data_IF_670571494413
#
_entry.id   IF_670571494413
#
_cell.length_a   1.000
_cell.length_b   1.000
_cell.length_c   1.000
_cell.angle_alpha   90.00
_cell.angle_beta   90.00
_cell.angle_gamma   90.00
#
_symmetry.space_group_name_H-M   'P 1'
#
loop_
_entity.id
_entity.type
_entity.pdbx_description
1 polymer ?
#
# COMPACT_ATOMS: atom_id res chain seq x y z
N UNK A 1 2.28 2.63 -10.76
CA UNK A 1 3.50 2.09 -10.93
C UNK A 1 3.00 1.36 -12.40
N UNK A 2 3.42 1.32 -13.51
CA UNK A 2 3.31 -0.15 -14.15
C UNK A 2 4.41 -0.25 -14.92
N UNK A 3 4.89 -1.23 -15.12
CA UNK A 3 6.18 -2.28 -15.20
C UNK A 3 6.08 -3.30 -15.79
N UNK A 4 6.64 -3.88 -17.28
CA UNK A 4 6.36 -4.89 -17.83
C UNK A 4 7.58 -5.37 -18.09
N UNK A 5 7.51 -6.65 -18.09
CA UNK A 5 8.24 -7.29 -17.84
C UNK A 5 7.97 -9.31 -18.86
N UNK A 6 9.38 -9.56 -19.23
CA UNK A 6 8.86 -10.99 -20.11
C UNK A 6 9.22 -11.97 -19.14
N UNK A 7 8.87 -12.94 -19.52
CA UNK A 7 9.32 -14.44 -19.31
C UNK A 7 10.58 -15.05 -20.24
N UNK A 8 11.23 -15.61 -19.47
CA UNK A 8 12.51 -16.16 -20.25
C UNK A 8 11.60 -16.74 -21.99
N UNK A 9 10.36 -17.50 -21.77
CA UNK A 9 9.72 -17.85 -22.83
C UNK A 9 9.32 -16.98 -23.82
N UNK A 10 9.55 -15.68 -23.69
CA UNK A 10 9.00 -14.42 -24.49
C UNK A 10 7.33 -13.99 -24.33
N UNK A 11 6.91 -14.27 -23.23
CA UNK A 11 5.59 -14.11 -22.90
C UNK A 11 5.43 -13.03 -22.30
N UNK A 12 4.59 -11.25 -22.66
CA UNK A 12 5.02 -10.20 -21.93
C UNK A 12 3.71 -10.74 -20.78
N UNK A 13 4.09 -9.48 -19.45
CA UNK A 13 3.38 -9.52 -18.58
C UNK A 13 3.61 -8.10 -18.30
N UNK A 14 2.34 -7.66 -16.99
CA UNK A 14 2.73 -6.20 -16.34
C UNK A 14 2.62 -6.42 -15.07
N UNK A 15 2.81 -5.73 -14.61
CA UNK A 15 2.95 -5.38 -12.89
C UNK A 15 2.70 -3.79 -12.69
N UNK A 16 1.02 -3.79 -11.93
CA UNK A 16 0.87 -2.76 -11.71
C UNK A 16 0.34 -2.17 -10.32
N UNK A 17 0.97 -1.35 -9.84
CA UNK A 17 0.30 -1.03 -8.35
C UNK A 17 -0.56 -0.01 -8.77
N UNK A 18 -1.47 -0.30 -7.99
CA UNK A 18 -2.98 0.80 -8.44
C UNK A 18 -3.26 1.55 -7.01
N UNK A 19 -4.63 1.90 -6.97
CA UNK A 19 -4.69 3.47 -6.36
C UNK A 19 -4.88 2.42 -4.87
N UNK A 20 -4.69 3.37 -3.89
CA UNK A 20 -4.69 3.01 -2.19
C UNK A 20 -5.82 2.43 -2.18
N UNK A 21 -6.98 1.51 -1.53
CA UNK A 21 -7.70 1.15 -1.34
C UNK A 21 -7.72 0.70 0.18
N UNK A 22 -9.05 1.23 1.08
CA UNK A 22 -9.18 0.64 2.33
C UNK A 22 -9.44 -0.75 2.32
N UNK A 23 -10.70 -1.41 1.67
CA UNK A 23 -11.16 -2.76 1.26
C UNK A 23 -10.14 -3.70 -0.04
N UNK A 24 -10.07 -4.93 0.50
CA UNK A 24 -9.91 -5.42 -0.67
C UNK A 24 -11.00 -6.11 -1.52
N UNK A 25 -11.24 -6.54 -2.91
CA UNK A 25 -11.98 -7.01 -3.45
C UNK A 25 -12.26 -8.55 -2.74
N UNK A 26 -12.95 -9.13 -3.44
CA UNK A 26 -13.50 -10.70 -2.91
C UNK A 26 -11.77 -11.56 -3.59
N UNK A 27 -11.22 -12.02 -3.10
CA UNK A 27 -10.44 -12.73 -4.58
C UNK A 27 -8.77 -12.34 -3.54
N UNK A 28 -8.59 -10.82 -2.78
CA UNK A 28 -7.14 -10.66 -2.83
C UNK A 28 -6.35 -11.41 -1.76
N UNK A 29 -5.30 -11.45 -2.20
CA UNK A 29 -4.58 -12.03 -1.40
C UNK A 29 -3.72 -10.75 -0.42
N UNK A 30 -4.28 -11.01 1.26
CA UNK A 30 -3.77 -9.77 1.80
C UNK A 30 -2.31 -10.12 2.37
N UNK A 31 -1.52 -9.97 1.35
CA UNK A 31 0.13 -10.01 2.15
C UNK A 31 0.10 -8.87 3.43
N UNK A 32 -0.54 -9.38 4.76
CA UNK A 32 -0.34 -8.78 5.74
C UNK A 32 1.42 -8.73 6.19
N UNK A 33 1.96 -7.51 6.13
CA UNK A 33 3.45 -7.48 6.34
C UNK A 33 2.72 -7.47 8.10
N UNK A 34 3.58 -8.54 9.23
CA UNK A 34 3.50 -8.72 10.60
C UNK A 34 3.27 -7.00 11.18
N UNK A 35 2.19 -6.71 11.93
CA UNK A 35 2.08 -5.87 12.72
C UNK A 35 3.77 -4.68 13.00
N UNK A 36 5.20 -5.85 13.24
CA UNK A 36 6.63 -5.44 13.05
C UNK A 36 7.35 -4.47 11.61
N UNK A 37 6.31 -4.38 10.53
CA UNK A 37 6.91 -4.24 9.36
C UNK A 37 6.07 -2.93 9.06
N UNK A 38 5.49 -2.27 9.37
CA UNK A 38 4.91 -0.99 9.27
C UNK A 38 5.96 0.07 10.83
N UNK A 39 6.87 0.87 10.58
CA UNK A 39 7.70 1.14 11.68
C UNK A 39 7.26 2.63 12.52
N UNK A 40 7.51 2.96 12.83
CA UNK A 40 6.73 3.75 14.35
C UNK A 40 6.05 4.91 13.83
N UNK A 41 5.75 5.12 12.87
CA UNK A 41 4.82 6.15 12.18
C UNK A 41 3.51 6.49 12.31
N UNK A 42 2.94 4.39 12.45
CA UNK A 42 1.80 4.68 12.80
C UNK A 42 1.29 5.07 14.45
N UNK A 43 2.01 4.81 15.05
CA UNK A 43 2.20 5.11 16.54
C UNK A 43 2.00 6.49 16.75
N UNK A 44 3.39 7.24 16.05
CA UNK A 44 3.56 8.95 16.27
C UNK A 44 2.02 9.38 16.05
N UNK A 45 1.21 8.92 14.90
CA UNK A 45 0.08 9.60 14.47
C UNK A 45 -0.54 9.59 15.43
N UNK A 46 -1.22 8.29 16.11
CA UNK A 46 -2.19 7.65 17.15
C UNK A 46 -1.67 8.55 18.69
N UNK A 47 -0.07 8.44 18.74
CA UNK A 47 0.41 9.48 19.94
C UNK A 47 -0.19 11.14 19.58
N UNK A 48 0.02 11.77 18.27
CA UNK A 48 -0.33 12.99 17.94
C UNK A 48 -1.53 13.08 18.00
N UNK A 49 -2.74 12.51 17.83
CA UNK A 49 -3.88 12.63 17.63
C UNK A 49 -4.23 12.68 19.07
N UNK A 50 -4.11 11.52 20.28
CA UNK A 50 -4.23 11.41 21.41
C UNK A 50 -4.08 12.55 22.33
N UNK A 51 -3.09 12.96 22.26
CA UNK A 51 -2.59 14.32 22.15
C UNK A 51 -3.08 15.79 22.31
N UNK A 52 -3.42 15.96 20.75
CA UNK A 52 -4.09 17.07 20.36
C UNK A 52 -5.33 17.14 21.03
N UNK A 53 -6.13 15.51 21.66
CA UNK A 53 -7.50 15.36 22.27
C UNK A 53 -7.59 15.92 23.46
N UNK A 54 -6.60 15.64 24.30
CA UNK A 54 -6.01 15.69 25.49
C UNK A 54 -5.76 16.98 25.79
N UNK A 55 -4.82 17.96 25.27
CA UNK A 55 -4.59 19.30 25.21
C UNK A 55 -5.54 20.48 24.40
N UNK A 56 -7.03 19.80 23.55
CA UNK A 56 -7.63 20.66 23.17
C UNK A 56 -8.07 21.71 24.03
N UNK A 57 -8.70 21.12 24.87
CA UNK A 57 -9.24 22.74 26.27
C UNK A 57 -8.07 23.52 26.65
N UNK A 58 -7.37 22.94 27.10
CA UNK A 58 -6.04 24.09 26.96
C UNK A 58 -5.52 24.80 26.07
N UNK A 59 -5.43 24.23 24.69
CA UNK A 59 -5.40 25.25 22.96
C UNK A 59 -6.26 25.81 22.80
N UNK A 60 -7.72 25.84 22.88
CA UNK A 60 -8.43 26.80 22.92
C UNK A 60 -8.88 28.04 24.27
N UNK A 61 -8.29 27.70 25.32
CA UNK A 61 -8.26 28.46 26.39
C UNK A 61 -7.11 29.27 26.40
N UNK A 62 -5.74 29.10 25.60
CA UNK A 62 -4.37 29.62 24.92
C UNK A 62 -4.20 30.15 23.76
N UNK A 63 -5.58 30.75 23.27
CA UNK A 63 -5.38 31.16 21.72
C UNK A 63 -5.04 30.48 20.76
N UNK A 64 -4.45 29.27 21.06
CA UNK A 64 -3.62 28.25 20.40
C UNK A 64 -4.19 27.50 19.58
N UNK A 65 -5.61 27.34 19.31
CA UNK A 65 -6.59 27.03 18.96
C UNK A 65 -6.41 26.63 17.03
N UNK A 66 -5.66 26.80 16.68
CA UNK A 66 -4.91 27.22 15.08
C UNK A 66 -4.49 25.72 15.32
N UNK A 67 -3.88 25.51 16.65
CA UNK A 67 -2.69 23.89 16.83
C UNK A 67 -3.85 22.68 16.18
N UNK A 68 -5.49 22.75 16.32
CA UNK A 68 -6.03 21.88 16.25
C UNK A 68 -6.47 21.77 14.79
N UNK A 69 -5.63 22.73 13.71
CA UNK A 69 -5.68 22.14 12.49
C UNK A 69 -4.92 21.59 12.01
N UNK A 70 -3.92 21.17 12.93
CA UNK A 70 -3.37 19.70 11.98
C UNK A 70 -4.04 18.20 12.19
N UNK A 71 -5.02 18.42 12.65
CA UNK A 71 -6.01 17.64 13.06
C UNK A 71 -6.47 16.50 11.89
N UNK A 72 -6.80 16.92 10.79
CA UNK A 72 -6.66 16.84 9.38
C UNK A 72 -5.66 16.28 8.94
N UNK A 73 -4.21 16.74 9.26
CA UNK A 73 -3.22 16.73 8.36
C UNK A 73 -2.89 15.17 9.08
N UNK A 74 -3.03 14.55 10.69
CA UNK A 74 -2.22 14.00 10.76
C UNK A 74 -3.72 12.63 10.33
N UNK A 75 -4.95 13.04 10.26
CA UNK A 75 -5.97 12.16 9.90
C UNK A 75 -5.56 11.12 8.17
N UNK A 76 -5.25 12.33 7.34
CA UNK A 76 -4.28 12.00 6.00
C UNK A 76 -3.17 11.38 6.19
N UNK A 77 -2.38 11.59 7.14
CA UNK A 77 -1.26 10.71 6.87
C UNK A 77 -1.39 9.74 8.07
N UNK A 78 -2.22 9.40 8.59
CA UNK A 78 -2.86 7.82 9.58
C UNK A 78 -3.31 7.10 8.16
N UNK A 79 -4.35 7.75 7.59
CA UNK A 79 -4.90 7.32 6.06
C UNK A 79 -3.97 6.69 5.59
N UNK A 80 -2.66 7.68 5.06
CA UNK A 80 -1.96 7.15 3.93
C UNK A 80 -0.84 5.85 4.43
N UNK A 81 -0.95 5.75 5.55
CA UNK A 81 0.10 4.80 6.56
C UNK A 81 -0.36 3.28 6.56
N UNK A 82 -2.33 3.71 6.65
CA UNK A 82 -2.78 2.18 6.77
C UNK A 82 -3.68 1.71 5.23
N UNK A 83 -3.39 2.63 4.56
CA UNK A 83 -3.79 2.24 2.77
C UNK A 83 -2.91 1.22 2.10
N UNK A 84 -3.93 0.41 1.99
CA UNK A 84 -3.10 -1.30 1.58
C UNK A 84 -3.03 -0.45 -0.16
N UNK A 85 -2.23 -1.10 -1.06
CA UNK A 85 -2.29 -0.37 -2.98
C UNK A 85 -2.20 -2.13 -2.66
N UNK A 86 -3.01 -2.18 -4.12
CA UNK A 86 -3.45 -3.31 -4.76
C UNK A 86 -1.84 -3.57 -5.64
N UNK A 87 -1.24 -4.61 -5.93
CA UNK A 87 -0.58 -5.34 -6.71
C UNK A 87 -1.05 -6.21 -7.34
N UNK A 88 -1.42 -5.97 -8.94
CA UNK A 88 -1.95 -6.61 -10.27
C UNK A 88 -0.81 -6.91 -10.85
N UNK A 89 -0.59 -8.50 -10.95
CA UNK A 89 -0.34 -9.00 -11.97
C UNK A 89 -1.41 -9.42 -13.20
N UNK A 90 -0.80 -8.95 -14.20
CA UNK A 90 -1.36 -9.21 -15.87
C UNK A 90 -0.75 -9.92 -17.01
N UNK A 91 -1.41 -10.64 -17.28
CA UNK A 91 -0.70 -11.46 -18.65
C UNK A 91 -0.60 -10.17 -20.17
N UNK A 92 -0.02 -10.30 -21.12
CA UNK A 92 0.02 -8.96 -21.96
C UNK A 92 -1.36 -9.81 -22.99
N UNK A 93 -2.44 -9.00 -23.12
CA UNK A 93 -3.86 -10.05 -23.98
C UNK A 93 -4.51 -10.37 -22.96
N UNK A 94 -4.38 -10.23 -21.59
CA UNK A 94 -5.90 -10.14 -20.67
C UNK A 94 -6.03 -9.26 -20.40
N UNK A 95 -7.58 -8.99 -20.40
CA UNK A 95 -8.32 -7.76 -20.07
C UNK A 95 -8.31 -7.78 -18.47
N UNK A 96 -8.53 -9.18 -17.83
CA UNK A 96 -8.38 -9.38 -16.24
C UNK A 96 -7.05 -9.38 -15.06
N UNK A 97 -7.06 -9.01 -14.57
CA UNK A 97 -5.80 -9.44 -13.34
C UNK A 97 -5.99 -10.77 -12.91
N UNK A 98 -4.80 -10.98 -13.18
CA UNK A 98 -4.74 -13.18 -13.08
C UNK A 98 -4.77 -13.10 -12.05
N UNK A 99 -3.41 -12.57 -11.22
CA UNK A 99 -3.68 -12.21 -9.69
C UNK A 99 -3.53 -10.68 -8.82
N UNK A 100 -3.90 -10.85 -7.91
CA UNK A 100 -4.17 -9.17 -7.00
C UNK A 100 -3.94 -9.25 -5.42
N UNK A 101 -2.69 -8.55 -5.15
CA UNK A 101 -2.24 -8.67 -3.97
C UNK A 101 -2.34 -7.42 -3.13
N UNK A 102 -2.62 -7.17 -1.89
CA UNK A 102 -3.09 -6.15 -1.40
C UNK A 102 -1.70 -6.11 -0.46
N UNK A 103 -1.03 -4.71 -0.57
CA UNK A 103 0.12 -4.48 0.42
C UNK A 103 0.18 -3.42 0.84
N UNK A 104 0.46 -3.35 2.21
CA UNK A 104 0.05 -1.66 3.30
C UNK A 104 1.43 -1.37 3.07
N UNK A 105 0.85 0.06 2.46
CA UNK A 105 2.31 1.25 2.20
C UNK A 105 2.58 1.29 0.67
N UNK A 106 2.74 2.30 0.36
CA UNK A 106 3.63 2.69 -1.23
C UNK A 106 4.76 1.68 -1.39
N UNK A 107 5.65 2.15 -0.41
CA UNK A 107 6.79 1.77 -0.57
C UNK A 107 7.27 0.54 -0.56
N UNK A 108 6.54 -0.26 0.06
CA UNK A 108 6.53 -1.84 0.51
C UNK A 108 6.02 -2.89 -0.85
N UNK A 109 4.57 -1.63 -1.55
CA UNK A 109 3.98 -2.08 -2.78
C UNK A 109 4.88 -2.09 -4.07
N UNK A 110 5.55 -1.07 -3.86
CA UNK A 110 6.70 -1.48 -5.27
C UNK A 110 7.99 -1.86 -5.49
N UNK A 111 8.37 -2.29 -4.00
CA UNK A 111 9.29 -3.56 -3.57
C UNK A 111 8.79 -4.60 -3.86
N UNK A 112 7.39 -4.88 -3.72
CA UNK A 112 6.71 -6.21 -3.90
C UNK A 112 6.70 -6.03 -5.88
N UNK A 113 6.12 -5.12 -6.14
CA UNK A 113 5.81 -5.20 -7.75
C UNK A 113 7.54 -5.64 -8.08
N UNK A 114 8.23 -4.80 -7.67
CA UNK A 114 9.79 -5.06 -8.14
C UNK A 114 10.46 -6.71 -8.36
N UNK A 115 10.44 -7.28 -6.72
CA UNK A 115 10.35 -8.53 -6.73
C UNK A 115 9.94 -9.31 -7.55
N UNK A 116 8.19 -9.08 -7.50
CA UNK A 116 7.24 -9.92 -8.77
C UNK A 116 7.87 -9.95 -10.17
N UNK A 117 8.59 -8.55 -10.55
CA UNK A 117 8.61 -8.72 -11.67
C UNK A 117 10.54 -9.19 -11.90
N UNK A 118 11.07 -9.64 -11.34
CA UNK A 118 12.46 -10.00 -11.46
C UNK A 118 12.26 -11.76 -10.70
N UNK A 119 11.10 -12.02 -10.71
CA UNK A 119 10.69 -13.40 -10.38
C UNK A 119 9.99 -13.64 -11.70
N UNK A 120 9.15 -13.00 -12.33
CA UNK A 120 8.49 -13.40 -13.78
C UNK A 120 9.72 -13.61 -14.60
N UNK A 121 10.66 -12.57 -14.45
CA UNK A 121 11.56 -12.69 -15.67
C UNK A 121 12.58 -13.43 -15.57
N UNK A 122 12.62 -14.60 -14.60
CA UNK A 122 13.58 -16.41 -14.06
C UNK A 122 12.77 -16.99 -14.60
N UNK A 123 10.81 -17.23 -14.36
CA UNK A 123 10.28 -17.98 -14.31
C UNK A 123 9.72 -18.59 -15.63
N UNK A 124 9.57 -19.37 -15.89
CA UNK A 124 8.64 -19.76 -17.62
C UNK A 124 7.39 -19.49 -17.38
N UNK A 125 6.80 -18.99 -18.40
CA UNK A 125 5.25 -19.25 -18.25
C UNK A 125 5.13 -19.80 -17.62
N UNK A 126 4.99 -21.71 -18.35
CA UNK A 126 4.02 -22.74 -17.37
C UNK A 126 3.73 -22.40 -16.01
N UNK A 127 4.69 -22.35 -14.98
CA UNK A 127 4.83 -22.32 -13.67
C UNK A 127 4.25 -21.12 -12.83
N UNK A 128 3.78 -19.94 -14.03
CA UNK A 128 3.33 -18.34 -13.32
C UNK A 128 1.86 -18.72 -13.70
N UNK A 129 1.29 -19.76 -14.51
CA UNK A 129 -0.15 -20.20 -14.97
C UNK A 129 -0.88 -21.27 -14.05
N UNK A 130 0.03 -22.03 -13.80
CA UNK A 130 -0.85 -23.54 -12.59
C UNK A 130 -0.77 -23.55 -11.63
#
# INVERSE_FOLDING_TARGET
MDRRVRTPDGVGWSVRVGRPALRGSEGDLVVGGTPAAGGFAPLLVVAGLVLLAVLAPVLVKSDRAWALAFVPVLLVAGWLLLARYPVELRRDGSDRPLHRTLVAGRVNARRVAAELADEIARTPDEKLTS
#
